data_IF_072696884592
#
_entry.id   IF_072696884592
#
_cell.length_a   1.000
_cell.length_b   1.000
_cell.length_c   1.000
_cell.angle_alpha   90.00
_cell.angle_beta   90.00
_cell.angle_gamma   90.00
#
_symmetry.space_group_name_H-M   'P 1'
#
loop_
_entity.id
_entity.type
_entity.pdbx_description
1 polymer ?
#
# COMPACT_ATOMS: atom_id res chain seq x y z
N UNK A 1 11.42 8.99 -17.16
CA UNK A 1 11.26 9.75 -15.91
C UNK A 1 10.42 9.48 -14.69
N UNK A 2 8.89 9.71 -15.43
CA UNK A 2 7.71 9.30 -14.31
C UNK A 2 7.66 8.02 -13.69
N UNK A 3 8.30 7.18 -14.09
CA UNK A 3 8.62 5.47 -13.73
C UNK A 3 9.31 5.60 -12.44
N UNK A 4 10.75 6.05 -12.50
CA UNK A 4 11.85 6.43 -11.94
C UNK A 4 11.29 7.42 -10.29
N UNK A 5 10.66 8.48 -10.52
CA UNK A 5 9.66 9.20 -9.67
C UNK A 5 8.79 8.09 -8.96
N UNK A 6 7.51 7.43 -9.33
CA UNK A 6 6.81 6.67 -9.18
C UNK A 6 7.59 5.74 -7.70
N UNK A 7 8.61 5.10 -8.74
CA UNK A 7 9.30 3.49 -7.70
C UNK A 7 9.90 4.96 -6.46
N UNK A 8 10.44 5.91 -7.02
CA UNK A 8 11.18 6.84 -5.12
C UNK A 8 10.22 7.12 -4.26
N UNK A 9 8.83 7.24 -4.74
CA UNK A 9 7.73 7.65 -3.83
C UNK A 9 7.57 6.63 -3.48
N UNK A 10 7.75 5.41 -4.10
CA UNK A 10 6.52 3.67 -3.63
C UNK A 10 7.52 3.26 -2.15
N UNK A 11 9.16 3.85 -2.46
CA UNK A 11 10.33 3.45 -1.36
C UNK A 11 9.61 4.31 -0.50
N UNK A 12 9.52 5.17 -0.10
CA UNK A 12 9.50 6.53 0.57
C UNK A 12 7.94 5.89 2.08
N UNK A 13 7.04 5.48 0.99
CA UNK A 13 5.50 5.71 1.37
C UNK A 13 5.89 4.98 2.77
N UNK A 14 6.31 3.65 3.17
CA UNK A 14 6.22 2.80 4.15
C UNK A 14 6.33 3.47 5.72
N UNK A 15 7.82 4.60 5.12
CA UNK A 15 7.73 5.77 6.10
C UNK A 15 7.72 7.27 6.66
N UNK A 16 6.98 7.59 5.17
CA UNK A 16 6.84 8.77 5.37
C UNK A 16 4.87 8.74 6.21
N UNK A 17 4.10 7.69 5.80
CA UNK A 17 3.28 7.34 6.06
C UNK A 17 3.00 6.36 7.06
N UNK A 18 3.49 5.82 7.80
CA UNK A 18 4.12 4.52 9.64
C UNK A 18 3.00 5.24 10.30
N UNK A 19 2.64 6.59 10.65
CA UNK A 19 1.30 7.03 11.92
C UNK A 19 0.34 6.93 11.27
N UNK A 20 -0.05 7.21 9.78
CA UNK A 20 -1.16 6.98 9.13
C UNK A 20 -1.89 5.23 9.08
N UNK A 21 -0.45 4.55 8.88
CA UNK A 21 -0.82 3.40 8.91
C UNK A 21 -1.13 2.45 10.39
N UNK A 22 -0.64 3.50 11.34
CA UNK A 22 -0.73 2.68 12.65
C UNK A 22 -2.69 3.10 13.26
N UNK A 23 -2.70 4.62 12.62
CA UNK A 23 -3.92 4.96 12.99
C UNK A 23 -4.88 4.26 12.75
N UNK A 24 -4.80 3.51 10.92
CA UNK A 24 -5.43 2.55 10.03
C UNK A 24 -5.83 1.12 10.64
N UNK A 25 -4.93 0.66 10.73
CA UNK A 25 -4.61 -0.45 11.98
C UNK A 25 -5.74 -0.58 13.34
N UNK A 26 -5.37 0.09 14.14
CA UNK A 26 -5.95 0.75 15.16
C UNK A 26 -7.71 0.97 14.83
N UNK A 27 -7.84 1.87 14.15
CA UNK A 27 -9.33 1.73 13.55
C UNK A 27 -9.97 0.86 13.53
N UNK A 28 -9.34 -0.14 12.70
CA UNK A 28 -10.06 -2.04 12.36
C UNK A 28 -9.59 -2.52 13.04
N UNK A 29 -8.74 -2.37 14.49
CA UNK A 29 -9.06 -3.41 15.85
C UNK A 29 -10.00 -3.42 16.07
N UNK A 30 -10.61 -2.08 16.15
CA UNK A 30 -11.93 -1.48 16.58
C UNK A 30 -12.86 -1.86 16.76
N UNK A 31 -13.18 -2.65 15.30
CA UNK A 31 -14.21 -2.85 14.65
C UNK A 31 -14.49 -1.77 14.16
N UNK A 32 -14.11 -0.83 13.63
CA UNK A 32 -14.43 0.68 13.08
C UNK A 32 -14.71 0.23 11.69
N UNK A 33 -15.90 1.07 10.66
CA UNK A 33 -15.50 1.16 9.01
C UNK A 33 -15.17 1.95 8.80
N UNK A 34 -14.01 1.69 8.09
CA UNK A 34 -13.10 2.62 7.46
C UNK A 34 -12.88 2.58 5.94
N UNK A 35 -12.66 4.09 5.26
CA UNK A 35 -13.00 4.12 3.96
C UNK A 35 -11.36 5.07 3.54
N UNK A 36 -10.03 4.19 3.12
CA UNK A 36 -9.22 4.45 2.84
C UNK A 36 -8.85 5.05 1.35
N UNK A 37 -8.75 6.14 1.42
CA UNK A 37 -8.47 6.90 0.34
C UNK A 37 -7.08 8.04 0.06
N UNK A 38 -6.46 8.19 -1.14
CA UNK A 38 -5.95 9.40 -1.51
C UNK A 38 -6.71 9.79 -2.39
N UNK A 39 -5.73 10.57 -3.74
CA UNK A 39 -6.09 11.27 -5.32
C UNK A 39 -6.79 10.14 -6.07
N UNK A 40 -6.10 9.15 -6.50
CA UNK A 40 -6.30 8.00 -7.39
C UNK A 40 -6.81 6.87 -6.34
N UNK A 41 -6.60 6.67 -5.46
CA UNK A 41 -6.81 5.38 -4.71
C UNK A 41 -5.85 4.32 -5.26
N UNK A 42 -5.00 4.15 -6.06
CA UNK A 42 -3.95 3.26 -6.49
C UNK A 42 -2.69 3.06 -5.68
N UNK A 43 -1.76 4.60 -5.65
CA UNK A 43 -0.62 4.45 -5.38
C UNK A 43 -0.59 4.70 -3.33
N UNK A 44 -1.11 5.63 -2.65
CA UNK A 44 -0.86 5.54 -1.26
C UNK A 44 -1.61 4.52 -0.62
N UNK A 45 -2.95 4.87 -1.29
CA UNK A 45 -4.11 4.23 -0.44
C UNK A 45 -3.80 2.52 -1.03
N UNK A 46 -3.20 2.58 -1.96
CA UNK A 46 -3.01 0.82 -2.59
C UNK A 46 -1.85 0.28 -1.69
N UNK A 47 -0.98 1.30 -1.15
CA UNK A 47 0.38 0.84 -0.35
C UNK A 47 -0.31 0.60 0.91
N UNK A 48 -1.07 1.37 1.67
CA UNK A 48 -1.57 1.32 2.65
C UNK A 48 -2.35 -0.06 3.08
N UNK A 49 -3.45 -0.12 1.42
CA UNK A 49 -4.06 -1.48 1.94
C UNK A 49 -2.87 -2.66 2.05
N UNK A 50 -2.19 -2.35 0.75
CA UNK A 50 -1.02 -3.58 1.31
C UNK A 50 -0.44 -4.16 2.35
N UNK A 51 -0.27 -2.81 3.53
CA UNK A 51 0.15 -3.06 4.53
C UNK A 51 -0.71 -4.13 5.39
N UNK A 52 -2.13 -3.61 5.57
CA UNK A 52 -2.95 -4.08 6.61
C UNK A 52 -2.94 -5.62 5.73
N UNK A 53 -2.66 -5.97 4.58
CA UNK A 53 -3.58 -7.43 4.59
C UNK A 53 -2.09 -8.20 4.75
N UNK A 54 -0.96 -7.40 4.43
CA UNK A 54 0.25 -8.07 5.24
C UNK A 54 0.38 -8.47 6.73
N UNK A 55 -0.19 -7.29 7.42
CA UNK A 55 -0.43 -7.44 8.74
C UNK A 55 -1.56 -8.48 9.41
N UNK A 56 -2.54 -8.93 8.44
CA UNK A 56 -3.54 -9.95 8.95
C UNK A 56 -2.65 -11.38 8.03
N UNK A 57 -1.49 -10.82 7.87
CA UNK A 57 -1.00 -12.51 7.50
C UNK A 57 -1.54 -13.38 5.54
N UNK A 58 -1.51 -12.12 5.05
CA UNK A 58 -2.14 -12.73 3.63
C UNK A 58 -1.03 -12.94 3.07
N UNK A 59 -0.81 -13.81 1.92
CA UNK A 59 0.52 -13.91 1.35
C UNK A 59 0.86 -12.85 0.37
N UNK A 60 1.80 -12.80 0.30
CA UNK A 60 2.41 -11.23 -0.58
C UNK A 60 1.93 -11.76 -2.51
N UNK A 61 1.91 -12.63 -2.35
CA UNK A 61 1.26 -13.39 -4.04
C UNK A 61 -0.07 -12.58 -4.16
N UNK A 62 -0.94 -12.66 -3.04
CA UNK A 62 -2.53 -12.76 -3.00
C UNK A 62 -2.66 -10.80 -3.14
N UNK A 63 -1.69 -10.27 -1.79
CA UNK A 63 -1.38 -9.07 -1.78
C UNK A 63 -1.42 -8.07 -3.32
N UNK A 64 -0.22 -8.43 -3.82
CA UNK A 64 -0.04 -8.12 -5.34
C UNK A 64 -0.99 -8.02 -6.27
N UNK A 65 -1.83 -9.79 -6.49
CA UNK A 65 -2.80 -9.76 -7.11
C UNK A 65 -3.96 -8.31 -6.65
N UNK A 66 -4.49 -8.25 -5.82
CA UNK A 66 -5.21 -7.45 -4.94
C UNK A 66 -5.07 -5.77 -5.64
N UNK A 67 -3.54 -5.44 -5.34
CA UNK A 67 -3.32 -4.21 -5.59
C UNK A 67 -3.55 -4.12 -7.16
N UNK A 68 -3.20 -5.14 -8.26
CA UNK A 68 -3.23 -5.06 -9.84
C UNK A 68 -4.82 -4.74 -10.36
N UNK A 69 -5.62 -5.33 -9.31
CA UNK A 69 -7.25 -5.06 -9.58
C UNK A 69 -7.27 -3.90 -9.99
N UNK A 70 -6.56 -2.64 -9.71
CA UNK A 70 -6.96 -1.40 -9.60
C UNK A 70 -7.03 -1.26 -11.51
N UNK A 71 -5.79 -2.02 -11.85
CA UNK A 71 -6.04 -1.93 -13.58
C UNK A 71 -7.35 -2.13 -14.25
N UNK A 72 -7.83 -3.53 -13.52
CA UNK A 72 -8.91 -3.59 -14.14
C UNK A 72 -10.50 -2.89 -13.71
N UNK A 73 -10.46 -2.23 -12.23
CA UNK A 73 -11.88 -1.30 -11.99
C UNK A 73 -11.49 0.07 -11.97
N UNK A 74 -10.27 0.44 -11.70
CA UNK A 74 -9.90 2.02 -11.65
C UNK A 74 -10.55 2.81 -13.14
N UNK A 75 -11.76 3.16 -13.06
CA UNK A 75 -12.00 4.27 -13.72
C UNK A 75 -10.96 5.64 -13.88
N UNK A 76 -9.99 6.34 -15.07
CA UNK A 76 -9.14 7.16 -15.16
C UNK A 76 -10.00 8.21 -15.10
N UNK A 77 -11.15 8.28 -15.75
CA UNK A 77 -11.92 9.58 -15.52
C UNK A 77 -11.78 10.90 -16.35
N UNK A 78 -10.96 10.89 -17.76
CA UNK A 78 -10.55 11.37 -18.57
C UNK A 78 -9.19 12.36 -17.58
N UNK A 79 -8.54 11.85 -16.50
CA UNK A 79 -7.70 12.82 -15.96
C UNK A 79 -6.18 12.87 -16.99
N UNK A 80 -6.64 11.84 -17.88
CA UNK A 80 -5.05 12.21 -19.11
C UNK A 80 -5.32 13.42 -19.75
N UNK A 81 -3.90 13.90 -19.97
CA UNK A 81 -3.87 15.09 -20.42
C UNK A 81 -3.68 15.43 -22.14
N UNK A 82 -4.19 16.80 -22.80
CA UNK A 82 -4.08 16.09 -24.21
C UNK A 82 -2.56 16.35 -24.35
N UNK A 83 -2.18 15.17 -25.28
CA UNK A 83 -0.96 15.63 -25.31
C UNK A 83 0.45 14.54 -24.86
N UNK A 84 -0.14 13.65 -23.92
CA UNK A 84 0.49 12.81 -23.10
C UNK A 84 1.07 11.76 -23.78
N UNK A 85 2.08 11.63 -24.10
CA UNK A 85 2.63 9.99 -24.67
C UNK A 85 1.56 8.77 -23.88
N UNK A 86 1.35 7.59 -24.92
CA UNK A 86 1.08 6.72 -24.17
C UNK A 86 1.70 5.66 -23.26
N UNK A 87 3.23 5.61 -23.23
CA UNK A 87 3.92 5.05 -22.50
C UNK A 87 4.16 5.98 -20.91
N UNK A 88 4.01 7.18 -20.97
CA UNK A 88 3.60 7.83 -19.80
C UNK A 88 2.34 7.55 -19.26
N UNK A 89 1.40 8.04 -19.54
CA UNK A 89 0.50 7.46 -19.78
C UNK A 89 0.30 6.33 -18.47
N UNK A 90 0.79 4.80 -19.24
CA UNK A 90 0.74 3.58 -18.85
C UNK A 90 1.40 3.66 -17.51
N UNK A 91 2.86 4.42 -17.14
CA UNK A 91 3.60 4.60 -16.08
C UNK A 91 2.54 5.31 -15.17
N UNK A 92 2.09 6.60 -14.93
CA UNK A 92 1.58 7.32 -14.51
C UNK A 92 -0.13 6.48 -13.71
N UNK A 93 -0.68 6.03 -15.03
CA UNK A 93 -2.14 5.59 -14.17
C UNK A 93 -1.88 4.44 -14.03
N UNK A 94 -1.13 3.31 -14.53
CA UNK A 94 -1.26 1.56 -13.94
C UNK A 94 -0.69 1.50 -12.93
N UNK A 95 -1.57 0.93 -12.03
CA UNK A 95 -0.63 -0.04 -10.98
C UNK A 95 -0.06 -1.15 -11.60
N UNK A 96 1.79 -1.36 -11.06
CA UNK A 96 2.31 -1.95 -11.90
C UNK A 96 3.21 -2.87 -10.73
N UNK A 97 3.29 -3.77 -11.19
CA UNK A 97 4.17 -4.50 -9.72
C UNK A 97 5.53 -4.52 -9.24
N UNK A 98 6.54 -3.37 -10.48
CA UNK A 98 7.39 -3.15 -9.80
C UNK A 98 7.14 -2.05 -9.08
N UNK A 99 6.12 -1.18 -9.22
CA UNK A 99 5.96 0.14 -7.58
C UNK A 99 5.51 -0.67 -6.42
N UNK A 100 4.79 -1.52 -6.14
CA UNK A 100 4.77 -2.18 -4.72
C UNK A 100 5.81 -2.86 -4.51
N UNK A 101 6.52 -3.70 -5.21
CA UNK A 101 7.73 -3.91 -4.87
C UNK A 101 9.11 -3.08 -4.30
N UNK A 102 8.67 -1.97 -4.83
CA UNK A 102 9.91 -0.99 -4.45
C UNK A 102 9.37 -0.41 -3.30
N UNK A 103 8.13 -0.63 -2.59
CA UNK A 103 7.95 -0.39 -1.02
C UNK A 103 8.43 -0.94 -0.32
N UNK A 104 8.29 -2.74 -0.59
CA UNK A 104 8.39 -3.98 0.08
C UNK A 104 10.31 -4.15 -0.13
N UNK A 105 10.45 -3.84 -0.93
CA UNK A 105 12.14 -3.88 -0.78
C UNK A 105 12.90 -2.63 -0.30
N UNK A 106 11.94 -1.63 -0.07
CA UNK A 106 12.68 -0.62 1.36
C UNK A 106 12.38 -0.52 2.51
N UNK A 107 11.41 -1.36 2.80
CA UNK A 107 11.04 -1.85 4.22
C UNK A 107 12.29 -3.33 4.27
N UNK A 108 12.26 -4.21 3.71
CA UNK A 108 13.13 -5.44 4.00
C UNK A 108 14.35 -4.62 3.83
N UNK A 109 15.16 -3.52 3.14
CA UNK A 109 16.93 -3.07 3.07
C UNK A 109 16.65 -2.31 4.07
N UNK A 110 15.92 -1.70 5.31
CA UNK A 110 15.86 -0.57 6.22
C UNK A 110 15.82 -1.88 7.51
N UNK A 111 14.80 -2.24 7.05
CA UNK A 111 14.36 -3.59 8.60
C UNK A 111 14.25 -4.49 8.94
N UNK A 112 15.03 -5.19 7.49
CA UNK A 112 15.47 -6.50 7.55
C UNK A 112 14.30 -7.54 7.14
N UNK A 113 13.04 -7.20 8.11
CA UNK A 113 11.70 -7.61 7.57
C UNK A 113 10.55 -6.71 7.63
N UNK A 114 9.29 -7.42 6.92
CA UNK A 114 8.13 -6.54 7.13
C UNK A 114 7.44 -6.49 8.70
N UNK A 115 7.62 -8.05 9.42
CA UNK A 115 7.30 -8.40 10.80
C UNK A 115 8.05 -7.01 11.34
N UNK A 116 9.60 -6.34 11.30
CA UNK A 116 10.29 -5.71 12.03
C UNK A 116 9.72 -4.12 11.88
N UNK A 117 9.18 -4.02 10.75
CA UNK A 117 8.47 -2.61 10.03
C UNK A 117 7.46 -2.11 11.18
N UNK A 118 6.71 -3.37 10.75
CA UNK A 118 5.40 -3.05 11.48
C UNK A 118 5.60 -2.95 12.99
N UNK A 119 6.62 -3.53 13.63
CA UNK A 119 6.66 -3.70 14.77
C UNK A 119 7.41 -2.03 15.54
N UNK A 120 8.31 -1.97 14.93
CA UNK A 120 9.88 -1.03 15.05
C UNK A 120 8.99 0.39 14.67
N UNK A 121 8.26 0.53 13.44
CA UNK A 121 7.91 1.27 12.26
C UNK A 121 7.12 2.18 12.65
N UNK A 122 6.31 0.81 12.56
CA UNK A 122 4.55 1.13 12.24
C UNK A 122 4.05 1.26 13.74
N UNK A 123 4.70 0.46 14.94
CA UNK A 123 4.16 0.21 16.40
C UNK A 123 3.54 -0.56 16.83
N UNK A 124 2.90 -2.19 15.80
CA UNK A 124 2.55 -3.00 15.93
C UNK A 124 3.22 -4.49 16.55
N UNK A 125 2.73 -4.17 18.12
CA UNK A 125 3.95 -5.13 18.94
C UNK A 125 2.45 -6.60 18.60
N UNK A 126 2.91 -7.75 19.10
CA UNK A 126 1.91 -8.74 19.15
C UNK A 126 0.97 -8.65 19.75
N UNK A 127 0.28 -7.94 20.44
CA UNK A 127 -1.17 -7.35 21.47
C UNK A 127 -1.76 -7.21 20.08
N UNK A 128 -0.77 -5.87 19.19
CA UNK A 128 -1.95 -4.83 17.91
C UNK A 128 -2.08 -5.89 17.03
N UNK A 129 -1.18 -7.05 16.54
CA UNK A 129 -1.60 -7.99 15.42
C UNK A 129 -2.60 -8.71 15.74
N UNK A 130 -2.49 -9.09 16.85
CA UNK A 130 -3.36 -10.11 17.57
C UNK A 130 -5.48 -9.62 17.37
N UNK A 131 -4.98 -8.59 17.83
CA UNK A 131 -6.42 -7.54 17.92
C UNK A 131 -6.91 -7.47 16.76
N UNK A 132 -5.63 -6.81 15.76
CA UNK A 132 -6.23 -6.49 14.38
C UNK A 132 -7.10 -7.84 13.40
N UNK A 133 -6.02 -9.02 13.62
CA UNK A 133 -6.88 -10.48 13.50
C UNK A 133 -8.09 -10.68 13.77
N UNK A 134 -7.90 -10.58 15.17
CA UNK A 134 -9.34 -11.10 15.60
C UNK A 134 -10.70 -10.28 15.42
N UNK A 135 -10.65 -8.61 15.17
CA UNK A 135 -11.45 -7.72 14.37
C UNK A 135 -11.69 -8.01 12.85
N UNK A 136 -10.71 -8.70 12.05
CA UNK A 136 -10.53 -8.93 10.64
C UNK A 136 -10.33 -10.35 10.11
N UNK A 137 -10.71 -11.08 10.59
CA UNK A 137 -10.67 -12.38 10.44
C UNK A 137 -11.70 -12.79 10.92
N UNK A 138 -12.46 -14.01 10.20
CA UNK A 138 -13.40 -15.17 10.68
C UNK A 138 -13.08 -16.06 11.74
#
# INVERSE_FOLDING_TARGET
MARTYLMENYQNYPFLYAKAYATLIQRLSAGDRVIVHCTAGKDRAGTAVAMVLTALGVPRDTVFEDYLLTNQYWDRGGRERPGMDPETVAQIFSAREEYLNAAFSAIEDRCGTVETYLKDVVGLDQTALAALRTACLD
#
